data_IF_115986907731
#
_entry.id   IF_115986907731
#
_cell.length_a   1.000
_cell.length_b   1.000
_cell.length_c   1.000
_cell.angle_alpha   90.00
_cell.angle_beta   90.00
_cell.angle_gamma   90.00
#
_symmetry.space_group_name_H-M   'P 1'
#
loop_
_entity.id
_entity.type
_entity.pdbx_description
1 polymer ?
#
# COMPACT_ATOMS: atom_id res chain seq x y z
N UNK A 1 14.54 -28.00 30.24
CA UNK A 1 13.89 -28.52 29.55
C UNK A 1 12.57 -27.59 28.70
N UNK A 2 12.93 -27.90 27.42
CA UNK A 2 11.88 -27.18 26.53
C UNK A 2 10.40 -27.40 27.23
N UNK A 3 9.33 -25.83 27.47
CA UNK A 3 8.07 -25.53 27.93
C UNK A 3 7.63 -26.86 26.35
N UNK A 4 6.88 -27.91 26.84
CA UNK A 4 6.03 -28.21 25.44
C UNK A 4 5.17 -27.38 25.11
N UNK A 5 4.60 -26.79 23.94
CA UNK A 5 3.60 -25.85 23.90
C UNK A 5 1.91 -26.73 23.76
N UNK A 6 1.15 -25.63 24.77
CA UNK A 6 -0.30 -26.28 24.94
C UNK A 6 -1.01 -26.82 23.64
N UNK A 7 -0.36 -26.56 22.33
CA UNK A 7 -0.81 -27.90 21.40
C UNK A 7 -0.66 -28.63 21.15
N UNK A 8 0.40 -29.04 21.40
CA UNK A 8 0.58 -30.56 21.34
C UNK A 8 0.32 -31.30 22.76
N UNK A 9 -0.01 -30.48 24.09
CA UNK A 9 -0.43 -31.14 24.75
C UNK A 9 -1.98 -31.51 24.79
N UNK A 10 -2.87 -30.56 24.16
CA UNK A 10 -4.23 -30.83 23.99
C UNK A 10 -4.25 -31.60 22.72
N UNK A 11 -3.31 -32.62 21.62
CA UNK A 11 -3.84 -33.18 20.85
C UNK A 11 -2.07 -33.86 20.74
N UNK A 12 -2.49 -35.12 21.38
CA UNK A 12 -1.64 -36.17 21.46
C UNK A 12 -1.09 -36.94 19.78
N UNK A 13 -1.62 -36.54 19.07
CA UNK A 13 -1.55 -36.95 17.47
C UNK A 13 0.01 -35.64 17.39
N UNK A 14 -0.23 -34.61 17.56
CA UNK A 14 0.99 -34.05 17.12
C UNK A 14 2.02 -34.29 18.05
N UNK A 15 2.69 -34.89 19.10
CA UNK A 15 3.62 -35.89 19.59
C UNK A 15 4.74 -36.19 19.06
N UNK A 16 4.29 -36.93 17.88
CA UNK A 16 5.70 -37.04 16.89
C UNK A 16 6.31 -35.51 16.54
N UNK A 17 5.47 -34.66 15.76
CA UNK A 17 5.73 -33.23 15.56
C UNK A 17 6.20 -32.64 16.85
N UNK A 18 6.08 -32.93 17.71
CA UNK A 18 6.71 -31.56 19.02
C UNK A 18 8.05 -30.59 18.42
N UNK A 19 9.05 -31.61 18.04
CA UNK A 19 10.46 -30.37 17.67
C UNK A 19 10.19 -29.88 16.90
N UNK A 20 9.55 -30.17 15.61
CA UNK A 20 8.90 -29.03 14.78
C UNK A 20 8.27 -28.32 14.79
N UNK A 21 6.77 -28.32 15.60
CA UNK A 21 6.35 -27.26 16.10
C UNK A 21 6.95 -26.29 17.13
N UNK A 22 7.63 -26.64 17.94
CA UNK A 22 8.41 -26.10 18.86
C UNK A 22 9.74 -25.00 18.05
N UNK A 23 10.50 -26.03 17.02
CA UNK A 23 11.03 -25.13 16.34
C UNK A 23 10.68 -23.75 15.65
N UNK A 24 8.99 -23.92 15.08
CA UNK A 24 8.32 -22.61 14.70
C UNK A 24 8.27 -21.83 15.45
N UNK A 25 7.51 -21.94 16.56
CA UNK A 25 7.29 -21.06 17.48
C UNK A 25 8.62 -20.46 17.61
N UNK A 26 9.74 -20.89 18.12
CA UNK A 26 11.11 -20.30 18.36
C UNK A 26 11.48 -19.49 17.61
N UNK A 27 11.38 -19.66 16.34
CA UNK A 27 11.71 -19.06 14.81
C UNK A 27 11.03 -17.79 14.88
N UNK A 28 9.81 -17.61 15.37
CA UNK A 28 8.56 -16.77 15.56
C UNK A 28 8.43 -15.63 16.58
N UNK A 29 9.33 -16.04 17.71
CA UNK A 29 9.90 -15.07 18.72
C UNK A 29 11.41 -14.81 18.50
N UNK A 30 12.00 -15.36 18.21
CA UNK A 30 13.64 -14.78 17.89
C UNK A 30 13.33 -13.98 16.74
N UNK A 31 12.54 -13.59 15.52
CA UNK A 31 11.93 -12.52 14.73
C UNK A 31 11.35 -11.83 15.09
N UNK A 32 10.60 -11.82 16.06
CA UNK A 32 9.59 -10.92 16.91
C UNK A 32 11.18 -10.08 17.21
N UNK A 33 11.79 -10.98 18.24
CA UNK A 33 13.38 -10.07 18.97
C UNK A 33 13.94 -9.36 18.09
N UNK A 34 14.31 -9.65 16.94
CA UNK A 34 14.89 -9.18 16.13
C UNK A 34 14.07 -7.85 15.62
N UNK A 35 12.89 -7.78 14.70
CA UNK A 35 12.23 -6.95 14.37
C UNK A 35 11.95 -5.76 15.26
N UNK A 36 11.89 -6.04 17.09
CA UNK A 36 11.48 -5.68 17.49
C UNK A 36 12.73 -4.66 18.37
N UNK A 37 14.01 -5.16 18.00
CA UNK A 37 15.23 -4.90 18.65
C UNK A 37 14.95 -4.99 20.33
N UNK A 38 14.72 -6.67 20.49
CA UNK A 38 14.67 -6.68 22.24
C UNK A 38 13.42 -6.42 22.36
N UNK A 39 12.32 -5.81 21.61
CA UNK A 39 11.38 -5.51 22.66
C UNK A 39 11.28 -3.70 22.89
N UNK A 40 12.53 -3.19 22.15
CA UNK A 40 12.61 -1.67 22.60
C UNK A 40 11.19 -1.19 21.61
N UNK A 41 10.49 -1.56 20.09
CA UNK A 41 9.77 -1.17 19.86
C UNK A 41 8.40 -2.18 19.75
N UNK A 42 7.93 -2.00 19.06
CA UNK A 42 6.39 -2.70 18.70
C UNK A 42 6.65 -3.21 17.23
N UNK A 43 5.97 -4.28 17.03
CA UNK A 43 6.09 -5.05 15.42
C UNK A 43 5.29 -4.10 14.47
N UNK A 44 4.35 -2.99 15.35
CA UNK A 44 3.32 -1.73 14.44
C UNK A 44 4.69 -0.63 14.61
N UNK A 45 5.77 -0.42 14.92
CA UNK A 45 6.33 0.13 15.22
C UNK A 45 7.34 0.00 14.08
N UNK A 46 7.99 -0.98 13.84
CA UNK A 46 8.65 -1.48 12.26
C UNK A 46 7.98 -1.74 11.21
N UNK A 47 7.30 -2.06 11.05
CA UNK A 47 6.04 -1.83 10.27
C UNK A 47 5.39 -0.51 9.90
N UNK A 48 6.46 0.39 9.96
CA UNK A 48 5.59 1.76 9.77
C UNK A 48 6.73 2.62 8.45
N UNK A 49 7.11 1.45 7.62
CA UNK A 49 7.92 1.74 6.71
C UNK A 49 7.07 2.91 5.69
N UNK A 50 6.17 2.89 5.55
CA UNK A 50 5.46 3.33 4.66
C UNK A 50 5.54 5.07 5.00
N UNK A 51 6.04 5.50 6.05
CA UNK A 51 5.75 7.33 6.53
C UNK A 51 7.54 6.82 6.87
N UNK A 52 8.76 6.05 6.22
CA UNK A 52 10.09 6.50 5.98
C UNK A 52 10.72 6.39 4.33
N UNK A 53 9.90 5.18 3.76
CA UNK A 53 10.01 5.38 2.52
C UNK A 53 9.16 5.65 1.38
N UNK A 54 9.61 5.84 0.44
CA UNK A 54 9.06 7.04 -0.88
C UNK A 54 9.01 8.17 -0.83
N UNK A 55 8.26 9.09 -1.25
CA UNK A 55 8.45 10.27 -1.43
C UNK A 55 7.62 11.49 -0.48
N UNK A 56 7.92 11.87 0.56
CA UNK A 56 7.46 12.64 1.22
C UNK A 56 7.71 14.24 0.79
N UNK A 57 6.71 15.13 1.68
CA UNK A 57 6.89 16.41 2.06
C UNK A 57 7.28 16.75 2.95
N UNK A 58 8.29 17.61 3.35
CA UNK A 58 9.14 18.41 4.41
C UNK A 58 8.53 19.61 4.58
N UNK A 59 8.85 20.16 5.62
CA UNK A 59 9.29 21.71 5.69
C UNK A 59 10.23 22.33 4.89
N UNK A 60 11.28 21.57 4.37
CA UNK A 60 12.43 22.03 3.60
C UNK A 60 12.63 21.59 2.31
N UNK A 61 11.10 21.07 1.55
CA UNK A 61 11.29 20.48 0.65
C UNK A 61 10.47 18.89 0.44
N UNK A 62 11.49 18.40 -0.15
CA UNK A 62 11.15 16.89 -0.67
C UNK A 62 12.17 15.88 -0.30
N UNK A 63 12.07 15.08 0.57
CA UNK A 63 12.46 13.75 0.43
C UNK A 63 12.10 12.29 0.62
N UNK A 64 12.70 11.94 -0.54
CA UNK A 64 12.71 10.55 -1.40
C UNK A 64 13.71 9.42 -1.03
N UNK A 65 13.30 8.02 -0.33
CA UNK A 65 13.52 7.23 0.31
C UNK A 65 13.52 5.94 -0.71
N UNK A 66 14.27 4.70 -0.92
CA UNK A 66 14.17 3.79 -1.48
C UNK A 66 15.12 2.74 -1.03
N UNK A 67 14.88 1.56 -0.93
CA UNK A 67 15.52 0.30 -0.42
C UNK A 67 15.46 -0.52 -1.84
N UNK A 68 17.29 -0.58 -2.35
CA UNK A 68 17.47 -1.04 -3.42
C UNK A 68 19.10 -1.68 -3.04
N UNK A 69 19.21 -2.44 -2.36
CA UNK A 69 20.74 -2.97 -1.51
C UNK A 69 21.60 -3.04 -2.56
N UNK A 70 21.38 -3.89 -3.94
CA UNK A 70 22.41 -4.02 -4.90
C UNK A 70 22.25 -3.26 -6.16
N UNK A 71 21.90 -2.11 -6.25
CA UNK A 71 21.74 -0.70 -6.93
C UNK A 71 23.17 -0.25 -6.91
N UNK A 72 23.73 0.45 -8.20
CA UNK A 72 24.98 1.31 -8.09
C UNK A 72 25.07 2.73 -8.44
N UNK A 73 23.68 2.72 -8.80
CA UNK A 73 23.44 4.15 -9.19
C UNK A 73 21.74 4.29 -9.15
N UNK A 74 20.93 5.43 -8.80
CA UNK A 74 19.63 5.89 -8.93
C UNK A 74 19.29 7.12 -9.36
N UNK A 75 18.71 7.25 -9.91
CA UNK A 75 18.27 8.93 -10.74
C UNK A 75 16.71 8.64 -11.00
N UNK A 76 16.01 9.88 -9.89
CA UNK A 76 14.72 10.08 -10.65
C UNK A 76 14.80 10.96 -11.57
N UNK A 77 13.42 10.16 -12.07
CA UNK A 77 13.00 11.07 -14.03
C UNK A 77 12.07 11.26 -13.62
N UNK A 78 11.39 11.97 -14.12
CA UNK A 78 9.99 12.50 -14.54
C UNK A 78 10.15 13.58 -15.23
N UNK A 79 8.18 14.38 -15.05
CA UNK A 79 7.93 15.41 -16.08
C UNK A 79 8.82 16.71 -15.44
N UNK A 80 9.26 16.71 -14.04
CA UNK A 80 9.78 18.08 -13.85
C UNK A 80 11.53 18.02 -14.36
N UNK A 81 12.25 16.99 -15.17
CA UNK A 81 13.21 16.80 -15.37
C UNK A 81 13.55 16.48 -16.90
N UNK A 82 12.42 16.59 -17.49
CA UNK A 82 11.99 15.87 -18.94
C UNK A 82 12.31 14.42 -18.84
N UNK A 83 12.47 13.28 -18.33
CA UNK A 83 12.84 12.24 -18.00
C UNK A 83 14.10 12.01 -18.43
N UNK A 84 15.44 13.58 -18.11
CA UNK A 84 16.64 13.22 -18.19
C UNK A 84 17.13 13.12 -16.46
N UNK A 85 18.35 11.92 -16.88
CA UNK A 85 19.56 11.74 -15.68
C UNK A 85 20.10 12.91 -15.82
N UNK A 86 19.76 13.76 -14.27
CA UNK A 86 20.31 15.45 -14.05
C UNK A 86 21.02 15.09 -12.77
N UNK A 87 22.66 15.38 -12.47
CA UNK A 87 23.27 15.59 -11.48
C UNK A 87 22.43 16.04 -10.08
N UNK A 88 21.54 16.46 -10.56
CA UNK A 88 20.16 16.70 -8.68
C UNK A 88 19.53 16.02 -8.85
N UNK A 89 19.14 14.88 -9.48
CA UNK A 89 18.35 14.63 -9.02
C UNK A 89 18.28 12.88 -8.58
N UNK A 90 20.19 12.47 -8.77
CA UNK A 90 20.66 11.53 -8.31
C UNK A 90 20.82 11.08 -7.15
N UNK A 91 20.58 10.27 -6.94
CA UNK A 91 20.37 9.45 -5.36
C UNK A 91 21.37 8.76 -4.49
N UNK A 92 21.77 9.53 -3.50
CA UNK A 92 22.91 9.26 -2.80
C UNK A 92 22.78 7.78 -1.82
N UNK A 93 23.49 6.75 -1.88
CA UNK A 93 23.91 5.58 -1.18
C UNK A 93 24.08 5.75 0.38
N UNK A 94 22.92 5.16 0.92
CA UNK A 94 23.47 5.35 2.76
C UNK A 94 23.45 3.86 3.34
N UNK A 95 23.40 3.77 4.58
CA UNK A 95 23.66 2.47 5.01
C UNK A 95 22.68 1.18 4.63
N UNK A 96 22.39 0.21 4.61
CA UNK A 96 21.29 -0.75 4.69
C UNK A 96 20.97 -0.79 3.75
N UNK A 97 21.34 -0.36 2.50
CA UNK A 97 20.84 -0.82 0.92
C UNK A 97 20.06 0.67 0.89
N UNK A 98 19.36 1.64 1.49
CA UNK A 98 18.70 2.51 1.20
C UNK A 98 19.68 3.57 0.20
N UNK A 99 18.72 4.11 -0.49
CA UNK A 99 18.94 5.43 -1.23
C UNK A 99 18.17 6.48 -0.84
N UNK A 100 18.95 7.57 -0.68
CA UNK A 100 18.09 8.87 -0.42
C UNK A 100 18.63 10.05 -1.53
N UNK A 101 17.23 10.58 -1.38
CA UNK A 101 17.44 12.19 -2.16
C UNK A 101 16.72 13.44 -1.60
N UNK A 102 16.96 14.22 -1.27
CA UNK A 102 16.37 15.30 -0.94
C UNK A 102 16.62 16.69 -1.67
N UNK A 103 15.48 17.66 -2.04
CA UNK A 103 14.80 17.94 -3.01
C UNK A 103 14.19 19.64 -2.55
N UNK A 104 14.72 20.35 -3.15
CA UNK A 104 14.14 22.14 -2.39
C UNK A 104 12.69 21.91 -3.30
N UNK A 105 11.84 22.51 -2.33
CA UNK A 105 10.44 22.66 -2.21
C UNK A 105 9.78 22.79 -3.71
N UNK A 106 10.38 23.32 -4.54
CA UNK A 106 9.88 24.09 -6.13
C UNK A 106 10.58 23.25 -7.00
N UNK A 107 11.32 21.72 -6.70
CA UNK A 107 11.42 20.91 -7.54
C UNK A 107 10.89 19.82 -8.45
N UNK A 108 9.85 19.68 -7.45
CA UNK A 108 8.86 18.59 -8.07
C UNK A 108 7.40 19.28 -7.86
N UNK A 109 6.18 19.10 -8.22
CA UNK A 109 4.80 19.23 -8.23
C UNK A 109 3.67 18.56 -7.94
N UNK A 110 2.98 18.63 -7.46
CA UNK A 110 1.20 18.35 -7.42
C UNK A 110 1.05 17.70 -8.79
N UNK A 111 1.18 16.26 -9.36
CA UNK A 111 0.41 15.89 -10.30
C UNK A 111 1.91 15.42 -11.53
N UNK A 112 3.30 15.84 -11.11
CA UNK A 112 4.14 15.29 -11.86
C UNK A 112 4.18 13.82 -11.87
N UNK A 113 4.71 13.06 -13.21
CA UNK A 113 5.04 11.84 -12.84
C UNK A 113 6.99 11.35 -12.88
N UNK A 114 7.01 10.71 -12.08
CA UNK A 114 8.31 10.08 -11.95
C UNK A 114 8.14 8.71 -11.89
N UNK A 115 9.46 8.14 -12.29
CA UNK A 115 10.10 6.72 -12.13
C UNK A 115 11.64 6.89 -11.76
N UNK A 116 12.25 5.96 -11.52
CA UNK A 116 13.50 5.45 -10.89
C UNK A 116 14.57 4.82 -11.99
N UNK A 117 15.40 5.48 -12.37
CA UNK A 117 16.00 4.62 -13.25
C UNK A 117 17.21 4.07 -12.53
N UNK A 118 17.38 2.75 -12.18
CA UNK A 118 17.92 1.98 -11.68
C UNK A 118 19.47 1.43 -12.42
N UNK A 119 20.53 2.04 -11.95
CA UNK A 119 21.64 0.49 -12.20
C UNK A 119 21.89 -0.72 -11.22
N UNK A 120 22.07 -1.65 -11.45
CA UNK A 120 23.03 -2.56 -10.98
C UNK A 120 23.97 -3.20 -11.63
N UNK A 121 24.84 -3.94 -11.46
CA UNK A 121 25.83 -4.75 -11.91
C UNK A 121 25.57 -5.75 -13.02
N UNK A 122 25.66 -5.39 -14.70
CA UNK A 122 25.75 -6.15 -15.38
C UNK A 122 24.18 -5.65 -16.10
N UNK A 123 23.63 -4.77 -15.50
CA UNK A 123 21.86 -3.75 -15.94
C UNK A 123 21.51 -2.54 -15.68
N UNK A 124 20.61 -1.90 -16.03
CA UNK A 124 19.37 -1.26 -15.46
C UNK A 124 18.19 -1.35 -16.26
N UNK A 125 17.61 -0.77 -15.40
CA UNK A 125 15.82 -0.37 -16.15
C UNK A 125 15.43 0.70 -15.17
N UNK A 126 13.87 1.06 -15.37
CA UNK A 126 13.23 1.87 -15.36
C UNK A 126 12.47 1.28 -14.06
N UNK A 127 12.04 1.83 -13.08
CA UNK A 127 11.33 1.56 -11.70
C UNK A 127 10.12 2.49 -11.61
N UNK A 128 9.12 1.38 -11.40
CA UNK A 128 7.98 2.94 -10.17
C UNK A 128 8.12 2.28 -8.99
N UNK A 129 8.32 3.50 -8.24
CA UNK A 129 9.30 2.79 -6.77
C UNK A 129 8.18 2.58 -6.01
N UNK A 130 8.58 1.70 -4.94
CA UNK A 130 8.10 0.42 -4.17
C UNK A 130 6.90 1.22 -3.30
N UNK A 131 7.51 2.25 -3.30
CA UNK A 131 6.41 2.81 -1.57
C UNK A 131 6.15 4.06 -2.51
N UNK A 132 5.82 4.00 -3.85
CA UNK A 132 4.93 5.11 -4.84
C UNK A 132 3.25 5.38 -3.57
N UNK A 133 2.66 6.09 -3.46
CA UNK A 133 1.38 6.31 -3.00
C UNK A 133 0.16 6.36 -3.78
N UNK A 134 0.94 6.63 -5.57
CA UNK A 134 -0.17 6.77 -6.43
C UNK A 134 0.58 6.40 -7.85
N UNK A 135 0.19 5.95 -8.60
CA UNK A 135 0.58 5.38 -9.67
C UNK A 135 -0.70 5.59 -10.84
N UNK A 136 -0.45 5.50 -11.71
CA UNK A 136 -1.35 6.47 -12.78
C UNK A 136 -1.18 6.09 -14.21
N UNK A 137 -1.72 5.24 -15.10
CA UNK A 137 -1.50 4.57 -16.75
C UNK A 137 -1.79 6.35 -17.51
N UNK A 138 -1.00 5.61 -18.39
CA UNK A 138 -1.12 6.81 -19.30
C UNK A 138 -1.94 5.95 -20.78
N UNK A 139 -2.81 7.37 -21.00
CA UNK A 139 -4.20 6.33 -21.88
C UNK A 139 -3.42 6.34 -23.22
N UNK A 140 -2.58 6.49 -24.09
CA UNK A 140 -2.06 6.43 -24.94
C UNK A 140 -1.28 5.24 -25.03
N UNK A 141 -0.24 5.65 -24.48
CA UNK A 141 1.03 4.74 -24.14
C UNK A 141 1.12 3.56 -23.40
N UNK A 142 -0.10 3.40 -22.36
CA UNK A 142 -0.68 2.41 -21.31
C UNK A 142 0.47 2.42 -20.38
N UNK A 143 1.33 3.13 -20.40
CA UNK A 143 2.78 2.91 -19.38
C UNK A 143 2.39 3.56 -18.13
N UNK A 144 2.84 2.90 -16.94
CA UNK A 144 2.40 3.15 -16.22
C UNK A 144 3.40 4.30 -15.52
N UNK A 145 3.54 5.15 -14.41
CA UNK A 145 4.52 6.06 -13.55
C UNK A 145 3.99 6.26 -12.21
N UNK A 146 4.66 6.43 -11.30
CA UNK A 146 4.56 7.03 -10.27
C UNK A 146 3.80 8.74 -10.34
N UNK A 147 2.86 8.77 -9.47
CA UNK A 147 2.56 10.81 -9.52
C UNK A 147 2.62 10.97 -8.10
N UNK A 148 3.12 12.44 -8.34
CA UNK A 148 3.85 13.17 -6.95
C UNK A 148 1.89 13.45 -6.94
N UNK A 149 1.58 13.30 -5.60
CA UNK A 149 0.14 13.60 -4.60
C UNK A 149 0.39 14.58 -3.69
N UNK A 150 0.17 15.85 -3.78
CA UNK A 150 0.30 16.94 -3.11
C UNK A 150 -0.15 18.19 -3.41
N UNK A 151 -1.54 17.65 -3.12
CA UNK A 151 -2.83 18.83 -3.41
C UNK A 151 -2.12 19.58 -2.63
N UNK A 152 -2.38 21.05 -2.78
CA UNK A 152 -2.73 22.27 -2.20
C UNK A 152 -4.09 22.20 -0.96
N UNK A 153 -4.85 21.91 -1.51
CA UNK A 153 -5.87 21.34 -0.15
C UNK A 153 -6.49 20.08 -0.08
N UNK A 154 -5.38 19.15 1.05
CA UNK A 154 -5.10 17.86 1.16
C UNK A 154 -6.41 17.84 1.83
N UNK A 155 -7.30 16.38 1.25
CA UNK A 155 -8.81 15.98 1.45
C UNK A 155 -8.43 15.59 3.55
N UNK A 156 -9.20 16.45 4.08
CA UNK A 156 -9.65 16.63 5.72
C UNK A 156 -10.33 15.77 5.99
N UNK A 157 -10.54 14.88 6.73
CA UNK A 157 -11.50 13.77 7.30
C UNK A 157 -12.51 14.23 8.35
N UNK A 158 -13.73 14.41 7.90
CA UNK A 158 -14.87 15.08 8.79
C UNK A 158 -14.98 14.11 10.01
N UNK A 159 -15.34 12.72 9.66
CA UNK A 159 -14.93 12.11 10.92
C UNK A 159 -13.73 11.41 11.56
N UNK A 160 -13.46 12.31 12.44
CA UNK A 160 -12.16 12.37 12.39
C UNK A 160 -11.29 11.07 13.96
N UNK A 161 -12.48 10.38 14.01
CA UNK A 161 -12.67 9.08 15.17
C UNK A 161 -13.93 8.91 15.03
N UNK A 162 -13.63 6.80 14.12
CA UNK A 162 -14.59 6.39 13.98
C UNK A 162 -14.54 4.83 14.94
N UNK A 163 -15.49 4.35 15.82
CA UNK A 163 -15.27 2.78 16.00
C UNK A 163 -16.48 2.17 15.65
N UNK A 164 -16.58 0.95 14.81
CA UNK A 164 -17.11 0.23 14.41
C UNK A 164 -17.93 -0.17 15.76
N UNK A 165 -19.07 -0.46 15.14
CA UNK A 165 -19.95 -1.72 15.48
C UNK A 165 -19.78 -2.79 15.06
N UNK A 166 -19.47 -4.05 16.02
CA UNK A 166 -18.63 -4.85 15.63
C UNK A 166 -19.78 -6.08 15.89
N UNK A 167 -20.84 -5.90 16.37
CA UNK A 167 -21.96 -6.32 17.14
C UNK A 167 -23.46 -6.99 16.71
N UNK A 168 -24.06 -7.51 16.23
CA UNK A 168 -23.30 -8.20 14.63
C UNK A 168 -22.56 -7.47 13.86
N UNK A 169 -21.28 -8.16 13.18
CA UNK A 169 -21.13 -7.74 12.45
C UNK A 169 -21.18 -7.96 10.50
N UNK A 170 -22.14 -7.18 9.88
CA UNK A 170 -22.48 -7.79 8.76
C UNK A 170 -21.87 -6.99 7.57
N UNK A 171 -20.80 -7.57 6.94
CA UNK A 171 -19.88 -7.68 5.99
C UNK A 171 -20.68 -7.41 4.57
N UNK A 172 -20.53 -6.56 3.51
CA UNK A 172 -20.81 -6.19 2.38
C UNK A 172 -19.73 -6.36 1.54
N UNK A 173 -19.23 -6.98 0.87
CA UNK A 173 -18.14 -7.30 -0.05
C UNK A 173 -18.95 -6.64 -1.92
N UNK A 174 -17.66 -5.92 -1.88
CA UNK A 174 -17.91 -4.90 -2.49
C UNK A 174 -16.42 -4.88 -4.07
N UNK A 175 -16.87 -4.49 -5.10
CA UNK A 175 -15.59 -3.86 -5.92
C UNK A 175 -15.69 -2.63 -6.62
N UNK A 176 -15.38 -1.71 -6.56
CA UNK A 176 -15.82 -0.19 -6.71
C UNK A 176 -16.51 -0.35 -7.98
N UNK A 177 -15.19 -0.95 -9.18
CA UNK A 177 -15.23 -0.73 -10.83
C UNK A 177 -16.59 -1.50 -11.41
N UNK A 178 -17.39 -2.22 -10.08
CA UNK A 178 -18.61 -3.29 -11.08
C UNK A 178 -19.96 -3.10 -10.35
N UNK A 179 -19.80 -2.58 -8.80
CA UNK A 179 -20.89 -2.18 -8.13
C UNK A 179 -21.70 -1.01 -9.07
N UNK A 180 -22.09 -1.54 -10.38
CA UNK A 180 -22.76 -0.55 -11.32
C UNK A 180 -23.35 -0.85 -12.26
N UNK A 181 -25.09 -0.35 -12.70
CA UNK A 181 -25.50 -1.50 -13.59
C UNK A 181 -24.92 -0.60 -14.88
N UNK A 182 -24.74 0.42 -14.70
CA UNK A 182 -23.78 0.48 -16.40
C UNK A 182 -22.78 0.42 -16.87
N UNK A 183 -22.74 0.17 -18.23
CA UNK A 183 -21.43 -0.76 -18.78
C UNK A 183 -20.03 -0.19 -19.01
N UNK A 184 -19.44 0.39 -17.60
CA UNK A 184 -18.24 1.47 -17.56
C UNK A 184 -17.45 0.51 -16.41
N UNK A 185 -16.51 1.32 -16.04
CA UNK A 185 -15.63 0.71 -15.23
C UNK A 185 -16.16 2.02 -13.75
N UNK A 186 -17.05 1.53 -12.67
CA UNK A 186 -17.25 2.43 -11.66
C UNK A 186 -16.20 3.46 -11.06
N UNK A 187 -16.80 4.61 -10.15
CA UNK A 187 -15.66 5.54 -9.83
C UNK A 187 -15.91 5.49 -7.79
N UNK A 188 -15.10 5.73 -7.13
CA UNK A 188 -15.24 5.77 -6.05
C UNK A 188 -16.82 6.71 -5.69
N UNK A 189 -16.08 7.77 -6.48
CA UNK A 189 -17.52 9.06 -6.11
C UNK A 189 -18.91 8.57 -6.67
N UNK A 190 -19.36 7.42 -7.56
CA UNK A 190 -20.27 7.08 -7.86
C UNK A 190 -20.83 5.87 -7.14
N UNK A 191 -19.88 5.15 -6.79
CA UNK A 191 -19.76 4.00 -5.36
C UNK A 191 -20.24 4.73 -4.09
N UNK A 192 -19.63 5.80 -3.48
CA UNK A 192 -19.98 6.70 -2.56
C UNK A 192 -21.80 7.22 -2.58
N UNK A 193 -22.15 8.12 -3.63
CA UNK A 193 -23.60 8.36 -4.26
C UNK A 193 -24.35 7.67 -4.34
N UNK A 194 -24.28 6.75 -5.31
CA UNK A 194 -25.13 5.20 -5.88
C UNK A 194 -25.16 4.10 -4.80
N UNK A 195 -24.12 3.72 -4.37
CA UNK A 195 -23.89 2.23 -3.76
C UNK A 195 -23.93 2.43 -2.68
N UNK A 196 -23.63 3.23 -1.33
CA UNK A 196 -23.07 3.13 -0.16
C UNK A 196 -24.46 3.44 0.27
N UNK A 197 -25.72 4.85 0.06
CA UNK A 197 -26.54 4.51 0.74
C UNK A 197 -27.72 3.55 0.55
N UNK A 198 -26.81 2.87 -0.20
CA UNK A 198 -27.98 1.26 -0.32
C UNK A 198 -27.65 0.30 0.53
N UNK A 199 -26.46 0.28 0.55
CA UNK A 199 -25.63 -0.79 2.14
C UNK A 199 -26.25 -0.37 3.04
N UNK A 200 -26.00 0.86 3.20
CA UNK A 200 -26.50 1.53 4.64
C UNK A 200 -28.48 1.23 4.98
N UNK A 201 -28.54 1.06 4.19
CA UNK A 201 -30.46 1.15 4.23
C UNK A 201 -30.18 -0.59 4.34
N UNK A 202 -29.75 -1.02 4.06
CA UNK A 202 -29.91 -2.89 3.74
C UNK A 202 -29.39 -3.41 5.08
N UNK A 203 -28.84 -2.45 5.85
CA UNK A 203 -28.21 -2.18 7.27
C UNK A 203 -27.08 -3.03 7.60
N UNK A 204 -25.84 -3.21 6.26
CA UNK A 204 -24.46 -3.25 6.31
C UNK A 204 -23.87 -2.22 7.09
N UNK A 205 -23.17 -3.27 8.35
CA UNK A 205 -22.07 -2.05 9.36
C UNK A 205 -20.80 -2.44 8.57
N UNK A 206 -20.25 -2.80 7.60
CA UNK A 206 -18.80 -3.25 7.01
C UNK A 206 -18.72 -3.28 5.45
N UNK A 207 -18.20 -2.38 5.21
CA UNK A 207 -17.90 -2.85 3.32
C UNK A 207 -16.66 -3.38 3.43
N UNK A 208 -16.20 -4.62 2.58
CA UNK A 208 -15.17 -5.05 2.23
C UNK A 208 -14.96 -4.85 0.69
N UNK A 209 -14.00 -3.61 0.44
CA UNK A 209 -13.52 -3.11 -1.02
C UNK A 209 -12.55 -3.88 -1.26
N UNK A 210 -13.00 -4.91 -2.40
CA UNK A 210 -11.81 -5.84 -3.68
C UNK A 210 -11.04 -4.63 -4.64
N UNK A 211 -9.77 -5.11 -4.42
CA UNK A 211 -9.08 -4.61 -5.91
C UNK A 211 -8.53 -3.01 -5.62
N UNK A 212 -8.44 -2.75 -4.06
CA UNK A 212 -8.14 -1.20 -3.74
C UNK A 212 -6.83 -0.69 -4.62
N UNK A 213 -5.75 -1.72 -4.61
CA UNK A 213 -4.59 -1.44 -4.84
C UNK A 213 -4.38 -1.53 -6.35
N UNK A 214 -3.28 -0.43 -6.71
CA UNK A 214 -3.09 -0.43 -7.79
C UNK A 214 -2.83 -1.87 -8.98
N UNK A 215 -3.48 -2.30 -9.94
CA UNK A 215 -3.09 -3.45 -10.73
C UNK A 215 -3.27 -2.82 -12.26
N UNK A 216 -2.14 -3.76 -13.19
CA UNK A 216 -2.31 -3.43 -14.82
C UNK A 216 -3.56 -4.00 -15.28
N UNK A 217 -3.83 -5.11 -14.53
CA UNK A 217 -5.05 -5.31 -15.90
C UNK A 217 -6.46 -6.01 -14.92
N UNK A 218 -6.97 -4.79 -15.37
CA UNK A 218 -8.84 -4.61 -15.05
C UNK A 218 -9.26 -6.58 -14.70
N UNK A 219 -9.24 -7.11 -15.84
CA UNK A 219 -9.85 -8.20 -15.39
C UNK A 219 -9.59 -9.25 -14.51
N UNK A 220 -8.11 -8.85 -13.69
CA UNK A 220 -7.51 -9.63 -12.92
C UNK A 220 -8.30 -9.47 -11.58
N UNK A 221 -9.38 -8.52 -11.42
CA UNK A 221 -10.07 -7.86 -10.46
C UNK A 221 -9.39 -7.51 -9.15
N UNK A 222 -8.07 -7.09 -9.58
CA UNK A 222 -7.12 -6.01 -8.64
C UNK A 222 -5.83 -7.96 -8.02
N UNK A 223 -6.23 -9.24 -8.20
CA UNK A 223 -5.42 -9.94 -7.72
C UNK A 223 -4.22 -9.46 -8.19
N UNK A 224 -3.99 -9.08 -9.64
CA UNK A 224 -2.47 -8.74 -9.90
C UNK A 224 -2.08 -7.55 -9.33
N UNK A 225 -1.63 -7.71 -8.08
CA UNK A 225 -0.89 -5.64 -7.82
C UNK A 225 0.37 -6.02 -8.15
N UNK A 226 0.41 -4.81 -8.64
CA UNK A 226 1.42 -3.47 -9.06
C UNK A 226 2.27 -2.53 -8.27
N UNK A 227 1.38 -2.28 -7.18
CA UNK A 227 1.85 -1.09 -6.36
C UNK A 227 0.81 -1.14 -5.29
N UNK A 228 1.59 -1.89 -4.52
CA UNK A 228 0.85 -2.26 -2.73
C UNK A 228 0.56 -0.90 -2.30
N UNK A 229 1.38 0.30 -2.03
CA UNK A 229 1.17 1.19 -1.42
C UNK A 229 -0.08 2.22 -2.33
N UNK A 230 -0.36 2.12 -3.18
CA UNK A 230 -0.77 3.06 -4.31
C UNK A 230 -2.43 2.32 -4.86
N UNK A 231 -3.14 3.25 -4.06
CA UNK A 231 -4.79 3.35 -4.28
C UNK A 231 -4.79 2.90 -6.17
N UNK A 232 -5.98 2.00 -6.34
CA UNK A 232 -6.26 1.89 -8.22
C UNK A 232 -6.42 3.32 -8.65
N UNK A 233 -5.89 3.99 -9.57
CA UNK A 233 -6.09 4.96 -10.07
C UNK A 233 -7.48 5.07 -10.95
N UNK A 234 -7.69 3.68 -11.73
CA UNK A 234 -8.50 3.48 -12.46
C UNK A 234 -10.26 4.12 -11.84
N UNK A 235 -9.89 4.20 -10.54
CA UNK A 235 -11.69 4.15 -9.70
C UNK A 235 -11.66 5.57 -9.72
N UNK A 236 -10.22 6.52 -9.53
CA UNK A 236 -10.27 7.80 -8.71
C UNK A 236 -9.41 8.24 -8.51
N UNK A 237 -9.26 9.52 -7.58
CA UNK A 237 -8.17 9.98 -7.41
C UNK A 237 -8.22 9.56 -5.57
N UNK A 238 -6.92 9.69 -4.87
CA UNK A 238 -6.61 9.33 -3.56
C UNK A 238 -7.56 10.14 -2.16
N UNK A 239 -8.02 10.64 -3.03
CA UNK A 239 -9.11 12.17 -1.97
C UNK A 239 -10.27 11.71 -2.46
N UNK A 240 -11.02 11.14 -3.55
CA UNK A 240 -12.38 10.43 -3.33
C UNK A 240 -11.94 9.16 -2.55
N UNK A 241 -11.42 8.36 -2.82
CA UNK A 241 -11.30 7.19 -1.55
C UNK A 241 -11.29 7.65 -0.73
N UNK A 242 -10.96 8.91 -0.02
CA UNK A 242 -11.05 9.11 1.43
C UNK A 242 -11.88 9.61 1.56
N UNK A 243 -12.71 10.24 0.98
CA UNK A 243 -14.27 10.82 0.87
C UNK A 243 -14.95 9.56 0.93
N UNK A 244 -15.05 8.74 0.18
CA UNK A 244 -16.09 7.66 0.09
C UNK A 244 -15.57 6.89 1.79
N UNK A 245 -14.42 6.86 2.09
CA UNK A 245 -14.55 5.92 3.68
C UNK A 245 -15.11 7.02 4.50
N UNK A 246 -14.70 8.08 4.10
CA UNK A 246 -15.08 8.96 5.55
C UNK A 246 -16.83 8.89 5.66
N UNK A 247 -17.35 9.16 4.15
CA UNK A 247 -19.00 9.01 4.10
C UNK A 247 -19.64 7.62 4.77
N UNK A 248 -18.69 6.18 4.32
CA UNK A 248 -19.11 5.29 4.74
C UNK A 248 -19.13 5.31 6.37
N UNK A 249 -18.02 6.07 7.25
CA UNK A 249 -17.68 6.04 9.00
C UNK A 249 -18.78 7.77 8.99
N UNK A 250 -19.48 8.57 8.30
CA UNK A 250 -20.86 9.23 8.24
C UNK A 250 -21.66 8.53 8.70
N UNK A 251 -21.88 7.40 8.12
CA UNK A 251 -22.99 6.31 7.94
C UNK A 251 -23.24 5.24 8.84
N UNK A 252 -21.66 5.06 9.79
CA UNK A 252 -21.74 3.99 10.70
C UNK A 252 -21.41 2.46 10.17
N UNK A 253 -20.73 2.81 9.17
CA UNK A 253 -19.94 1.95 8.26
C UNK A 253 -18.59 1.62 8.31
N UNK A 254 -17.90 0.75 9.03
CA UNK A 254 -16.32 0.10 8.40
C UNK A 254 -16.00 0.25 7.48
N UNK A 255 -15.04 0.50 6.70
CA UNK A 255 -14.42 0.19 5.17
C UNK A 255 -13.29 -0.26 5.52
N UNK A 256 -12.97 -1.65 4.97
CA UNK A 256 -12.10 -2.76 5.28
C UNK A 256 -11.40 -2.58 3.73
N UNK A 257 -9.78 -2.73 3.82
CA UNK A 257 -9.55 -3.33 2.34
C UNK A 257 -9.31 -4.93 2.34
N UNK A 258 -9.41 -5.46 1.33
CA UNK A 258 -9.12 -6.84 0.76
C UNK A 258 -7.64 -7.09 0.85
N UNK A 259 -6.68 -6.14 0.92
CA UNK A 259 -4.98 -6.17 1.62
C UNK A 259 -5.20 -7.45 2.68
N UNK A 260 -5.61 -7.20 3.48
CA UNK A 260 -5.41 -8.20 4.97
C UNK A 260 -5.66 -9.48 4.60
N UNK A 261 -6.81 -9.79 3.15
CA UNK A 261 -6.49 -11.25 3.17
C UNK A 261 -6.09 -11.96 2.20
N UNK A 262 -4.97 -11.22 1.99
CA UNK A 262 -4.61 -11.79 0.92
C UNK A 262 -3.23 -13.03 0.98
N UNK A 263 -2.93 -13.06 2.23
CA UNK A 263 -1.88 -13.81 2.66
C UNK A 263 -1.71 -15.83 1.85
N UNK A 264 -2.97 -15.77 1.57
CA UNK A 264 -3.32 -17.74 1.42
C UNK A 264 -3.35 -17.48 0.16
N UNK A 265 -3.81 -16.75 -1.37
CA UNK A 265 -4.90 -17.02 -2.23
C UNK A 265 -3.59 -16.69 -3.33
N UNK A 266 -2.88 -16.18 -3.53
CA UNK A 266 -2.35 -15.81 -4.61
C UNK A 266 -0.98 -16.45 -4.19
N UNK A 267 -0.28 -17.49 -4.98
CA UNK A 267 1.07 -18.00 -5.31
C UNK A 267 1.75 -16.37 -5.95
N UNK A 268 2.34 -15.60 -5.32
CA UNK A 268 3.38 -14.33 -6.33
C UNK A 268 4.59 -14.93 -6.16
N UNK A 269 5.17 -15.81 -6.96
CA UNK A 269 6.13 -15.73 -7.10
C UNK A 269 7.12 -14.29 -7.64
N UNK A 270 7.72 -13.73 -7.02
CA UNK A 270 8.18 -12.87 -7.07
C UNK A 270 9.81 -13.12 -6.74
#
# INVERSE_FOLDING_TARGET
>A
MEKTLNLVKNDPWLEPFAGAITGRHQHVLDKEAELTNKGKQTLSDFASGYLYFGLHRTDKGWTFREWAPNATHIYMVGTFNNWEEKAAYKLKKQKNGIWEINLPADAIHHGDLYKLNVYWEGGQGERIPAWATRVVQDEQTKIFSAQVWAPENPYKFKKKTFKPDTNPLLIYECHIGMAQQEEKVGTYNEFREKILPRIAEEGYNCIQIMAIQEHPYYGSFGYHVSSFFAASSRFGTPDELKALIDAAHEMGIAAVSYTHLRAHETDSYL
#
